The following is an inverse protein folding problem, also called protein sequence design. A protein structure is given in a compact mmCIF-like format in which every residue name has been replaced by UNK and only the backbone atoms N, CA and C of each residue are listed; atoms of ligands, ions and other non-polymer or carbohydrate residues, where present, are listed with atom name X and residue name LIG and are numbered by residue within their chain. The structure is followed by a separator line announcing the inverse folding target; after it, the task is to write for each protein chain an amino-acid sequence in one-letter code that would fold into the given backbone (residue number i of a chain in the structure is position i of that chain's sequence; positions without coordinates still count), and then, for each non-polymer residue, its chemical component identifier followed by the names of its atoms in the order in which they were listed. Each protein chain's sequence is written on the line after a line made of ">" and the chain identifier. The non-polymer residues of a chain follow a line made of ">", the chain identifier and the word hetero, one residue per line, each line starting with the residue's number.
data_IF_623761806506
#
_entry.id   IF_623761806506
#
_cell.length_a   1.000
_cell.length_b   1.000
_cell.length_c   1.000
_cell.angle_alpha   90.00
_cell.angle_beta   90.00
_cell.angle_gamma   90.00
#
_symmetry.space_group_name_H-M   'P 1'
#
loop_
_entity.id
_entity.type
_entity.pdbx_description
1 polymer ?
#
# COMPACT_ATOMS: atom_id res chain seq x y z
N UNK A 1 -6.41 31.05 -11.05
CA UNK A 1 -6.41 30.02 -10.39
C UNK A 1 -6.81 28.42 -11.42
N UNK A 2 -5.45 27.52 -11.44
CA UNK A 2 -5.70 26.88 -12.79
C UNK A 2 -6.72 25.64 -12.52
N UNK A 3 -6.71 25.63 -11.09
CA UNK A 3 -7.30 24.24 -10.72
C UNK A 3 -8.13 24.37 -9.52
N UNK A 4 -9.27 24.06 -9.34
CA UNK A 4 -9.84 23.34 -7.75
C UNK A 4 -8.60 22.37 -6.83
N UNK A 5 -8.24 21.30 -7.20
CA UNK A 5 -7.29 20.72 -6.60
C UNK A 5 -6.18 20.11 -7.19
N UNK A 6 -4.67 19.72 -6.69
CA UNK A 6 -3.59 19.65 -6.92
C UNK A 6 -3.42 18.58 -5.71
N UNK A 7 -3.22 17.30 -6.62
CA UNK A 7 -2.73 15.74 -5.66
C UNK A 7 -0.99 15.96 -6.10
N UNK A 8 -0.21 16.01 -4.86
CA UNK A 8 0.91 15.69 -5.38
C UNK A 8 1.17 14.04 -4.75
N UNK A 9 1.67 13.38 -5.53
CA UNK A 9 1.75 11.75 -5.50
C UNK A 9 1.14 10.93 -6.65
N UNK A 10 1.98 10.29 -7.10
CA UNK A 10 1.25 9.41 -7.88
C UNK A 10 0.96 7.68 -7.80
N UNK A 11 1.13 7.78 -6.53
CA UNK A 11 0.72 6.32 -5.66
C UNK A 11 -0.34 5.95 -5.58
N UNK A 12 -0.98 4.90 -5.40
CA UNK A 12 -2.31 4.17 -4.83
C UNK A 12 -3.01 5.08 -4.59
N UNK A 13 -2.85 5.84 -3.24
CA UNK A 13 -3.45 6.76 -3.06
C UNK A 13 -3.68 7.82 -3.40
N UNK A 14 -2.71 8.54 -4.25
CA UNK A 14 -3.28 9.97 -5.11
C UNK A 14 -4.33 9.60 -6.01
N UNK A 15 -3.80 8.63 -6.57
CA UNK A 15 -4.53 8.05 -7.55
C UNK A 15 -5.76 7.73 -7.82
N UNK A 16 -5.83 6.90 -6.56
CA UNK A 16 -7.36 7.10 -6.15
C UNK A 16 -8.45 8.45 -5.63
N UNK A 17 -7.48 9.14 -4.82
CA UNK A 17 -8.08 10.32 -5.13
C UNK A 17 -8.67 10.94 -6.02
N UNK A 18 -7.18 11.46 -7.17
CA UNK A 18 -7.88 11.61 -8.53
C UNK A 18 -9.09 11.33 -9.20
N UNK A 19 -9.02 9.69 -9.47
CA UNK A 19 -10.24 9.65 -10.12
C UNK A 19 -11.41 9.34 -8.83
N UNK A 20 -11.42 9.63 -7.58
CA UNK A 20 -12.60 10.40 -7.02
C UNK A 20 -12.43 11.70 -7.00
N UNK A 21 -12.08 12.45 -7.38
CA UNK A 21 -12.59 14.26 -7.88
C UNK A 21 -13.44 13.98 -8.97
N UNK A 22 -13.88 13.71 -9.28
CA UNK A 22 -14.94 13.69 -10.86
C UNK A 22 -15.52 15.15 -10.53
N UNK A 23 -15.52 15.48 -11.51
CA UNK A 23 -16.42 17.23 -11.51
C UNK A 23 -15.47 17.85 -10.90
N UNK A 24 -14.22 17.88 -10.72
CA UNK A 24 -13.42 19.06 -9.88
C UNK A 24 -11.99 19.39 -11.18
N UNK A 25 -11.52 20.59 -11.19
CA UNK A 25 -10.62 20.97 -12.21
C UNK A 25 -9.58 20.22 -10.74
N UNK A 26 -9.15 19.31 -11.45
CA UNK A 26 -7.71 18.92 -10.87
C UNK A 26 -6.73 18.31 -11.83
N UNK A 27 -5.28 18.81 -10.96
CA UNK A 27 -4.07 17.77 -11.68
C UNK A 27 -3.62 17.15 -10.60
N UNK A 28 -2.70 15.96 -11.20
CA UNK A 28 -1.76 14.88 -10.58
C UNK A 28 -0.14 15.04 -10.50
N UNK A 29 0.11 15.78 -9.76
CA UNK A 29 1.67 15.97 -10.25
C UNK A 29 2.40 14.14 -9.55
N UNK A 30 3.09 13.52 -10.21
CA UNK A 30 3.95 12.93 -9.66
C UNK A 30 5.44 12.76 -10.54
N UNK A 31 6.54 12.53 -9.71
CA UNK A 31 7.76 12.17 -10.42
C UNK A 31 7.91 11.25 -11.15
N UNK A 32 7.12 10.33 -10.79
CA UNK A 32 7.18 9.16 -12.39
C UNK A 32 6.33 8.99 -13.11
N UNK A 33 6.12 8.32 -14.15
CA UNK A 33 5.22 8.51 -14.88
C UNK A 33 5.52 6.65 -14.89
N UNK A 34 4.07 6.13 -14.17
CA UNK A 34 4.09 4.92 -14.54
C UNK A 34 3.73 4.44 -15.89
N UNK A 35 4.63 3.32 -16.49
CA UNK A 35 4.14 2.77 -17.50
C UNK A 35 3.39 1.47 -17.75
N UNK A 36 2.30 1.62 -18.51
CA UNK A 36 1.26 0.66 -18.79
C UNK A 36 1.85 -0.89 -18.51
N UNK A 37 1.70 -1.69 -17.45
CA UNK A 37 2.53 -2.82 -17.04
C UNK A 37 2.46 -3.97 -18.42
N UNK A 38 3.29 -3.95 -18.74
CA UNK A 38 4.27 -4.60 -20.00
C UNK A 38 3.63 -6.14 -19.73
N UNK A 39 3.10 -6.75 -20.57
CA UNK A 39 2.22 -8.33 -20.20
C UNK A 39 3.15 -9.09 -18.96
N UNK A 40 1.67 -9.48 -17.63
CA UNK A 40 2.08 -9.97 -16.70
C UNK A 40 3.43 -10.92 -16.70
N UNK A 41 4.51 -10.20 -15.85
CA UNK A 41 5.60 -10.98 -16.05
C UNK A 41 4.88 -12.55 -15.43
N UNK A 42 6.07 -13.43 -15.53
CA UNK A 42 5.79 -14.97 -15.49
C UNK A 42 6.08 -14.91 -14.09
N UNK A 43 5.10 -14.65 -12.77
CA UNK A 43 5.45 -14.27 -11.47
C UNK A 43 4.29 -13.36 -10.81
N UNK A 44 4.09 -13.31 -10.06
CA UNK A 44 3.54 -12.30 -8.48
C UNK A 44 4.70 -11.08 -8.15
N UNK A 45 4.29 -10.02 -8.09
CA UNK A 45 5.02 -9.08 -7.56
C UNK A 45 5.13 -9.74 -6.15
N UNK A 46 6.16 -9.42 -5.95
CA UNK A 46 7.07 -9.67 -4.38
C UNK A 46 6.04 -8.53 -2.78
N UNK A 47 5.77 -7.67 -3.82
CA UNK A 47 4.85 -6.31 -2.53
C UNK A 47 2.95 -6.83 -3.59
N UNK A 48 2.42 -7.08 -2.14
CA UNK A 48 1.40 -7.11 -1.96
C UNK A 48 0.74 -6.41 -1.15
N UNK A 49 -0.67 -6.45 -1.32
CA UNK A 49 -1.47 -5.73 -0.15
C UNK A 49 -2.85 -6.87 0.19
N UNK A 50 -3.40 -6.44 1.25
CA UNK A 50 -4.51 -7.09 1.60
C UNK A 50 -5.25 -6.39 2.24
N UNK A 51 -5.71 -5.92 1.00
CA UNK A 51 -7.04 -5.03 1.19
C UNK A 51 -8.70 -5.05 1.62
N UNK A 52 -9.08 -4.46 2.53
CA UNK A 52 -10.67 -4.32 3.59
C UNK A 52 -11.69 -4.78 2.49
N UNK A 53 -12.82 -5.27 2.45
CA UNK A 53 -14.15 -5.30 1.52
C UNK A 53 -14.20 -3.89 1.31
N UNK A 54 -14.29 -3.12 2.44
CA UNK A 54 -14.92 -1.64 2.20
C UNK A 54 -14.00 -0.63 1.30
N UNK A 55 -12.82 -0.89 1.01
CA UNK A 55 -11.62 -0.50 0.19
C UNK A 55 -11.73 -0.97 -1.29
N UNK A 56 -12.14 -2.57 -0.88
CA UNK A 56 -12.35 -2.73 -2.86
C UNK A 56 -13.99 -2.16 -3.27
N UNK A 57 -14.88 -2.03 -2.37
CA UNK A 57 -16.11 -1.82 -2.94
C UNK A 57 -15.72 -0.37 -3.11
N UNK A 58 -14.34 0.54 -2.48
CA UNK A 58 -14.17 1.65 -2.88
C UNK A 58 -14.01 1.74 -4.81
N UNK A 59 -12.75 0.46 -4.52
CA UNK A 59 -12.05 0.18 -5.72
C UNK A 59 -13.03 0.11 -6.80
N UNK A 60 -14.06 -0.88 -6.71
CA UNK A 60 -15.28 -0.80 -7.61
C UNK A 60 -16.05 0.40 -7.95
N UNK A 61 -16.27 1.29 -6.98
CA UNK A 61 -17.06 2.20 -7.22
C UNK A 61 -16.24 3.18 -8.22
N UNK A 62 -14.95 3.50 -8.45
CA UNK A 62 -13.93 4.05 -9.31
C UNK A 62 -13.56 3.45 -10.56
N UNK A 63 -14.56 2.33 -10.70
CA UNK A 63 -14.22 1.50 -11.54
C UNK A 63 -12.76 1.12 -12.11
N UNK A 64 -12.06 0.58 -10.81
CA UNK A 64 -10.47 0.14 -10.70
C UNK A 64 -10.33 -1.39 -10.68
N UNK A 65 -11.08 -1.92 -9.60
CA UNK A 65 -11.70 -3.13 -9.32
C UNK A 65 -11.86 -3.94 -10.79
N UNK A 66 -12.78 -3.52 -11.34
CA UNK A 66 -12.53 -4.43 -12.57
C UNK A 66 -11.77 -4.20 -13.64
N UNK A 67 -10.80 -3.46 -13.62
CA UNK A 67 -10.01 -3.67 -13.94
C UNK A 67 -9.04 -4.33 -13.86
N UNK A 68 -8.46 -5.66 -12.89
CA UNK A 68 -7.18 -6.00 -12.13
C UNK A 68 -7.81 -7.43 -12.91
N UNK A 69 -6.60 -7.45 -13.12
CA UNK A 69 -7.02 -9.36 -13.87
C UNK A 69 -7.78 -10.18 -12.62
N UNK A 70 -8.42 -11.06 -12.93
CA UNK A 70 -9.34 -11.96 -11.95
C UNK A 70 -8.24 -13.14 -11.29
N UNK A 71 -7.51 -13.77 -11.95
CA UNK A 71 -6.49 -15.07 -11.77
C UNK A 71 -5.16 -14.41 -11.15
N UNK A 72 -5.14 -12.98 -10.71
CA UNK A 72 -4.25 -12.49 -10.03
C UNK A 72 -4.76 -11.85 -8.56
N UNK A 73 -5.34 -12.09 -8.18
CA UNK A 73 -6.43 -11.61 -6.97
C UNK A 73 -7.10 -13.03 -6.40
N UNK A 74 -6.84 -13.05 -4.84
CA UNK A 74 -6.99 -13.81 -3.79
C UNK A 74 -7.73 -13.59 -3.11
N UNK A 75 -8.68 -14.33 -2.63
CA UNK A 75 -10.13 -13.66 -1.43
C UNK A 75 -9.24 -14.09 -0.20
N UNK A 76 -9.46 -13.77 0.73
CA UNK A 76 -9.13 -14.63 2.05
C UNK A 76 -10.00 -15.01 2.84
N UNK A 77 -10.65 -16.12 2.94
CA UNK A 77 -12.02 -16.91 3.12
C UNK A 77 -11.46 -16.63 5.08
N UNK A 78 -10.15 -16.79 5.51
CA UNK A 78 -9.84 -17.22 6.53
C UNK A 78 -8.59 -16.24 7.45
N UNK A 79 -8.44 -15.99 8.46
CA UNK A 79 -7.08 -15.96 9.02
C UNK A 79 -6.94 -16.09 10.26
N UNK A 80 -5.73 -17.02 10.73
CA UNK A 80 -5.74 -18.02 11.38
C UNK A 80 -3.91 -17.13 12.21
N UNK A 81 -4.17 -16.61 13.16
CA UNK A 81 -2.79 -15.82 13.92
C UNK A 81 -2.42 -16.71 15.13
N UNK A 82 -1.59 -17.07 15.29
CA UNK A 82 -0.86 -17.57 16.17
C UNK A 82 0.51 -17.05 17.22
N UNK A 83 0.04 -17.29 18.56
CA UNK A 83 1.29 -16.60 19.29
C UNK A 83 2.52 -17.60 19.80
N UNK A 84 3.25 -17.46 20.44
CA UNK A 84 4.83 -17.63 20.81
C UNK A 84 5.07 -19.09 21.18
N UNK A 85 3.83 -18.90 22.07
CA UNK A 85 3.68 -20.00 23.16
C UNK A 85 3.51 -21.61 23.02
N UNK A 86 3.26 -21.09 21.41
CA UNK A 86 2.88 -22.90 20.41
C UNK A 86 1.73 -23.14 20.33
N UNK A 87 0.59 -22.84 21.53
CA UNK A 87 -0.93 -23.32 21.50
C UNK A 87 -1.33 -21.99 21.50
N UNK A 88 -1.49 -20.62 22.11
CA UNK A 88 -2.52 -19.56 21.12
C UNK A 88 -2.60 -19.80 19.82
N UNK A 89 -3.70 -19.51 19.89
CA UNK A 89 -4.54 -19.39 18.10
C UNK A 89 -5.48 -18.26 17.99
N UNK A 90 -5.88 -17.61 17.39
CA UNK A 90 -6.90 -16.75 17.06
C UNK A 90 -7.32 -17.20 15.60
N UNK A 91 -8.87 -17.70 15.53
CA UNK A 91 -9.14 -17.81 13.95
C UNK A 91 -10.05 -16.67 13.81
N UNK A 92 -9.95 -16.17 12.39
CA UNK A 92 -11.19 -15.24 11.47
C UNK A 92 -11.37 -16.30 10.48
N UNK A 93 -13.29 -16.56 10.82
CA UNK A 93 -13.81 -16.97 8.73
C UNK A 93 -14.95 -16.28 8.77
N UNK A 94 -14.61 -15.68 7.13
CA UNK A 94 -15.61 -15.52 6.78
C UNK A 94 -16.91 -15.91 6.75
N UNK A 95 -17.42 -17.32 6.76
CA UNK A 95 -18.62 -17.37 6.76
C UNK A 95 -19.13 -17.28 8.34
N UNK A 96 -18.80 -17.38 9.33
CA UNK A 96 -19.05 -17.17 10.33
C UNK A 96 -19.06 -15.94 10.55
N UNK A 97 -18.63 -15.18 9.98
CA UNK A 97 -18.26 -13.65 10.24
C UNK A 97 -19.93 -12.88 9.41
N UNK A 98 -20.65 -14.05 8.76
CA UNK A 98 -21.50 -13.56 7.83
C UNK A 98 -21.16 -12.90 6.13
N UNK A 99 -19.73 -12.96 5.92
CA UNK A 99 -19.53 -11.65 5.13
C UNK A 99 -18.52 -12.70 3.89
N UNK A 100 -18.60 -12.80 2.75
CA UNK A 100 -17.97 -13.14 1.26
C UNK A 100 -16.54 -13.57 1.58
N UNK A 101 -15.68 -12.48 2.13
CA UNK A 101 -14.25 -12.54 2.37
C UNK A 101 -13.63 -11.61 3.75
N UNK A 102 -12.57 -11.82 4.02
CA UNK A 102 -12.14 -10.89 5.12
C UNK A 102 -11.01 -10.01 4.34
N UNK A 103 -10.93 -10.20 3.34
CA UNK A 103 -10.06 -9.44 2.79
C UNK A 103 -9.52 -9.62 1.02
N UNK A 104 -9.23 -9.41 0.21
CA UNK A 104 -8.31 -9.38 -0.96
C UNK A 104 -7.51 -9.26 -0.93
N UNK A 105 -6.41 -10.34 -1.57
CA UNK A 105 -4.69 -10.11 -2.05
C UNK A 105 -4.64 -9.79 -3.17
N UNK A 106 -3.95 -8.32 -3.14
CA UNK A 106 -3.55 -7.84 -4.65
C UNK A 106 -2.47 -7.24 -4.81
N UNK A 107 -1.89 -7.58 -6.00
CA UNK A 107 -0.55 -7.07 -6.27
C UNK A 107 -0.17 -5.69 -6.37
N UNK A 108 0.75 -4.85 -6.09
CA UNK A 108 1.16 -3.20 -6.38
C UNK A 108 1.21 -3.52 -7.49
N UNK A 109 1.62 -3.81 -8.59
CA UNK A 109 1.83 -3.32 -9.32
C UNK A 109 0.51 -3.66 -10.65
N UNK A 110 -0.39 -4.53 -10.28
CA UNK A 110 -1.72 -4.66 -11.18
C UNK A 110 -2.51 -3.19 -10.64
N UNK A 111 -2.39 -3.53 -9.29
CA UNK A 111 -3.24 -2.37 -8.95
C UNK A 111 -3.21 -0.86 -9.20
N UNK A 112 -1.91 -0.61 -9.49
CA UNK A 112 -0.89 0.64 -9.57
C UNK A 112 -1.35 1.17 -11.32
N UNK A 113 -1.19 -0.43 -12.28
CA UNK A 113 -1.67 0.21 -13.51
C UNK A 113 -3.05 0.22 -13.91
N UNK A 114 -4.12 -0.34 -12.71
CA UNK A 114 -5.72 0.04 -12.47
C UNK A 114 -6.25 1.27 -12.85
N UNK A 115 -5.14 1.60 -11.77
CA UNK A 115 -5.71 2.83 -10.81
C UNK A 115 -4.63 4.29 -12.07
N UNK A 116 -3.88 4.09 -12.86
CA UNK A 116 -3.53 4.77 -13.82
C UNK A 116 -4.10 4.48 -15.40
N UNK A 117 -4.38 3.86 -15.37
CA UNK A 117 -5.36 3.22 -16.59
C UNK A 117 -6.68 4.08 -17.19
N UNK A 118 -7.12 5.23 -17.84
CA UNK A 118 -8.15 6.04 -17.85
C UNK A 118 -8.28 6.95 -16.70
N UNK A 119 -7.06 7.50 -16.44
CA UNK A 119 -7.18 8.42 -15.34
C UNK A 119 -7.89 10.16 -16.16
N UNK A 120 -8.62 10.43 -15.83
CA UNK A 120 -9.21 11.92 -16.80
C UNK A 120 -9.19 13.04 -16.26
N UNK A 121 -7.68 12.79 -14.92
CA UNK A 121 -7.25 14.50 -14.26
C UNK A 121 -6.45 14.64 -15.32
N UNK A 122 -5.77 16.06 -15.49
CA UNK A 122 -4.64 16.62 -15.80
C UNK A 122 -3.04 15.74 -15.43
N UNK A 123 -2.50 15.63 -15.73
CA UNK A 123 -1.09 14.53 -15.24
C UNK A 123 -0.02 14.90 -15.71
N UNK A 124 0.87 15.84 -14.46
CA UNK A 124 2.55 15.75 -14.26
C UNK A 124 3.19 15.06 -14.35
N UNK A 125 3.71 13.82 -15.07
CA UNK A 125 4.58 12.59 -15.07
C UNK A 125 5.27 12.31 -15.94
N UNK A 126 6.36 12.47 -15.98
CA UNK A 126 6.94 12.85 -14.99
C UNK A 126 7.58 14.33 -14.62
N UNK A 127 7.45 15.09 -12.97
CA UNK A 127 7.40 15.80 -12.57
C UNK A 127 8.06 15.88 -11.32
N UNK A 128 8.89 17.48 -10.97
CA UNK A 128 9.52 17.22 -9.53
C UNK A 128 8.93 18.44 -9.20
N UNK A 129 8.31 18.24 -7.53
CA UNK A 129 8.22 19.66 -7.21
C UNK A 129 9.42 20.81 -6.44
N UNK A 130 9.08 21.69 -6.97
CA UNK A 130 10.30 22.61 -6.29
C UNK A 130 10.12 23.19 -5.11
N UNK A 131 9.23 23.95 -5.15
CA UNK A 131 8.73 25.43 -4.15
C UNK A 131 6.97 25.06 -4.06
N UNK A 132 5.85 25.05 -2.69
CA UNK A 132 5.09 25.69 -2.51
C UNK A 132 4.98 26.56 -2.10
N UNK A 133 4.22 28.00 -2.50
CA UNK A 133 3.51 29.13 -1.71
C UNK A 133 2.05 29.38 -1.47
N UNK A 134 2.12 29.11 0.08
CA UNK A 134 0.63 29.32 0.42
C UNK A 134 0.10 30.67 -0.02
N UNK A 135 -0.79 31.01 -0.18
CA UNK A 135 -1.50 32.71 0.07
C UNK A 135 -3.03 32.67 0.27
N UNK A 136 -3.63 33.22 0.21
CA UNK A 136 -5.54 33.48 1.32
C UNK A 136 -6.04 33.41 0.44
N UNK A 137 -5.93 32.77 -0.88
CA UNK A 137 -7.35 32.47 -1.58
C UNK A 137 -6.57 31.57 -2.35
N UNK A 138 -5.49 30.94 -2.53
CA UNK A 138 -4.61 29.78 -3.45
C UNK A 138 -3.25 29.36 -2.89
N UNK A 139 -3.28 28.28 -3.88
CA UNK A 139 -1.73 27.24 -3.08
C UNK A 139 -1.15 27.63 -4.87
N UNK A 140 0.03 28.08 -4.48
CA UNK A 140 1.06 27.96 -6.03
C UNK A 140 1.82 26.75 -5.37
N UNK A 141 2.39 25.89 -6.52
CA UNK A 141 3.28 24.62 -7.07
C UNK A 141 3.98 25.18 -7.84
N UNK A 142 5.37 25.04 -7.73
CA UNK A 142 6.73 25.35 -8.97
C UNK A 142 6.93 24.41 -8.95
N UNK A 143 7.44 23.33 -10.50
CA UNK A 143 8.06 22.57 -10.81
C UNK A 143 9.39 22.72 -11.37
N UNK A 144 10.18 21.71 -10.97
CA UNK A 144 11.83 22.27 -10.93
C UNK A 144 11.91 22.03 -12.77
N UNK A 145 10.88 22.36 -13.95
CA UNK A 145 11.05 22.63 -15.14
C UNK A 145 9.79 23.49 -15.76
N UNK A 146 10.13 24.77 -14.24
CA UNK A 146 9.45 26.13 -14.48
C UNK A 146 8.03 26.18 -14.29
N UNK A 147 7.39 25.11 -14.90
CA UNK A 147 6.07 25.20 -15.06
C UNK A 147 5.26 25.36 -13.58
N UNK A 148 4.39 26.55 -13.24
CA UNK A 148 3.74 27.19 -11.99
C UNK A 148 2.39 26.64 -12.00
N UNK A 149 1.91 25.77 -11.06
CA UNK A 149 0.60 25.47 -10.90
C UNK A 149 -0.69 25.91 -10.06
N UNK A 150 -1.44 26.71 -10.12
CA UNK A 150 -2.22 27.55 -8.95
C UNK A 150 -3.71 26.33 -8.64
N UNK A 151 -3.75 26.04 -7.08
CA UNK A 151 -4.95 25.84 -6.84
C UNK A 151 -5.99 26.57 -5.75
N UNK A 152 -7.18 25.89 -5.61
CA UNK A 152 -7.59 26.29 -3.78
C UNK A 152 -7.29 25.62 -2.96
N UNK A 153 -6.70 24.21 -3.48
CA UNK A 153 -6.40 23.23 -2.59
C UNK A 153 -5.13 22.15 -2.90
N UNK A 154 -4.15 21.86 -2.28
CA UNK A 154 -3.31 21.09 -2.36
C UNK A 154 -3.19 19.55 -1.48
N UNK A 155 -2.99 18.50 -1.97
CA UNK A 155 -2.85 17.54 -1.72
C UNK A 155 -1.85 17.13 -1.39
N UNK A 156 -1.07 16.43 -0.69
CA UNK A 156 0.25 15.58 -0.54
C UNK A 156 -0.06 14.45 -0.19
N UNK A 157 0.30 13.18 -0.92
CA UNK A 157 -0.07 11.55 -1.16
C UNK A 157 1.55 11.16 -1.74
N UNK A 158 2.22 12.02 -1.23
CA UNK A 158 3.78 12.37 -1.81
C UNK A 158 4.18 11.31 -1.16
N UNK A 159 4.24 10.39 -0.11
CA UNK A 159 4.56 9.17 0.63
C UNK A 159 5.33 9.56 1.95
N UNK A 160 5.94 8.64 2.59
CA UNK A 160 6.93 8.84 3.78
C UNK A 160 7.55 9.95 4.19
N UNK A 161 8.23 10.20 3.01
CA UNK A 161 9.05 11.80 2.98
C UNK A 161 8.44 12.81 2.41
N UNK A 162 6.89 13.29 2.66
CA UNK A 162 6.45 14.01 1.78
C UNK A 162 7.17 15.30 1.90
N UNK A 163 7.20 15.77 0.49
CA UNK A 163 7.42 17.48 0.29
C UNK A 163 6.67 18.47 1.11
N UNK A 164 4.83 18.16 0.26
CA UNK A 164 4.03 18.82 0.51
C UNK A 164 3.70 19.03 2.50
N UNK A 165 3.81 18.08 3.06
CA UNK A 165 3.69 18.22 4.54
C UNK A 165 5.68 18.69 5.34
N UNK A 166 6.20 18.92 4.71
CA UNK A 166 7.43 19.90 4.99
C UNK A 166 7.25 21.27 4.52
N UNK A 167 6.48 21.37 3.29
CA UNK A 167 6.30 22.56 2.79
C UNK A 167 5.43 23.77 3.34
N UNK A 168 4.23 22.80 3.85
CA UNK A 168 3.13 23.10 4.69
C UNK A 168 3.70 23.84 6.16
N UNK A 169 4.71 23.17 6.57
CA UNK A 169 5.34 23.11 7.81
C UNK A 169 4.76 22.36 9.22
N UNK A 170 3.93 21.31 8.64
CA UNK A 170 3.30 19.99 9.47
C UNK A 170 4.45 19.48 9.92
N UNK A 171 4.62 19.46 11.23
CA UNK A 171 5.68 18.35 11.98
C UNK A 171 4.75 17.25 12.07
N UNK A 172 5.75 16.21 12.17
CA UNK A 172 5.66 14.71 12.47
C UNK A 172 6.43 13.77 13.29
N UNK A 173 5.67 13.23 14.16
CA UNK A 173 6.65 12.24 14.89
C UNK A 173 7.25 11.31 14.37
N UNK A 174 8.42 10.98 13.95
CA UNK A 174 9.24 9.73 13.43
C UNK A 174 9.64 9.03 14.33
N UNK A 175 9.39 7.31 13.92
CA UNK A 175 10.45 6.91 15.00
C UNK A 175 10.67 5.36 14.22
N UNK A 176 11.78 4.86 14.09
CA UNK A 176 12.29 3.70 14.08
C UNK A 176 11.88 2.15 14.33
N UNK A 177 10.88 0.94 14.19
CA UNK A 177 10.86 0.54 14.86
C UNK A 177 11.58 -0.86 15.29
N UNK A 178 13.08 -0.54 14.76
CA UNK A 178 14.12 -1.52 14.85
C UNK A 178 14.20 -2.36 13.82
N UNK A 179 12.99 -3.18 12.97
CA UNK A 179 12.64 -3.64 12.13
C UNK A 179 12.61 -3.48 10.89
N UNK A 180 12.90 -4.48 9.96
CA UNK A 180 12.80 -4.50 8.92
C UNK A 180 11.76 -5.75 8.14
N UNK A 181 10.85 -5.62 7.04
CA UNK A 181 10.43 -6.47 6.38
C UNK A 181 10.80 -7.49 5.46
N UNK A 182 11.08 -7.95 5.40
CA UNK A 182 11.57 -9.38 3.84
C UNK A 182 10.61 -9.63 3.36
N UNK A 183 10.18 -9.26 1.93
CA UNK A 183 9.67 -9.98 1.32
C UNK A 183 9.51 -10.88 0.27
N UNK A 184 9.46 -11.94 -0.23
CA UNK A 184 9.00 -12.92 -0.92
C UNK A 184 7.57 -13.67 -1.48
N UNK A 185 7.91 -14.54 -3.07
CA UNK A 185 6.72 -15.05 -2.46
C UNK A 185 7.19 -16.45 -3.12
N UNK A 186 6.44 -17.41 -2.96
CA UNK A 186 6.61 -18.89 -2.92
C UNK A 186 5.53 -19.79 -3.28
N UNK A 187 5.81 -21.22 -3.75
CA UNK A 187 5.07 -22.36 -4.21
C UNK A 187 4.79 -23.21 -2.91
N UNK A 188 3.56 -23.47 -2.67
CA UNK A 188 3.22 -24.08 -1.69
C UNK A 188 3.00 -26.06 -2.35
N UNK A 189 3.70 -26.68 -1.24
CA UNK A 189 3.00 -28.06 -1.31
C UNK A 189 1.89 -28.39 -0.85
N UNK A 190 1.14 -27.71 0.21
CA UNK A 190 0.17 -27.94 0.66
C UNK A 190 -0.97 -26.92 0.36
N UNK A 191 -2.37 -27.11 -0.16
CA UNK A 191 -3.18 -25.76 -0.19
C UNK A 191 -3.43 -24.58 0.74
N UNK A 192 -2.72 -23.70 0.85
CA UNK A 192 -3.33 -22.57 1.58
C UNK A 192 -5.25 -22.37 1.91
N UNK A 193 -5.97 -22.92 1.14
CA UNK A 193 -6.95 -22.78 0.75
C UNK A 193 -7.46 -21.58 1.37
N UNK A 194 -7.08 -20.37 1.23
CA UNK A 194 -7.78 -18.71 1.01
C UNK A 194 -7.24 -18.87 2.37
N UNK A 195 -6.90 -18.99 3.68
CA UNK A 195 -6.43 -18.60 4.74
C UNK A 195 -5.21 -17.85 4.49
N UNK A 196 -4.95 -16.59 5.18
CA UNK A 196 -3.76 -15.91 5.82
C UNK A 196 -3.28 -16.69 7.14
N UNK A 197 -2.01 -16.38 7.06
CA UNK A 197 -1.67 -17.16 8.11
C UNK A 197 -0.60 -16.10 9.00
N UNK A 198 -0.36 -16.10 10.07
CA UNK A 198 0.34 -15.46 10.91
C UNK A 198 0.67 -15.60 12.22
N UNK A 199 2.22 -15.46 12.51
CA UNK A 199 2.36 -15.89 13.93
C UNK A 199 3.53 -14.62 14.20
N UNK A 200 3.53 -14.36 15.56
CA UNK A 200 4.03 -13.33 16.36
C UNK A 200 5.27 -14.31 17.21
N UNK A 201 6.19 -13.77 17.31
CA UNK A 201 7.13 -14.49 18.01
C UNK A 201 8.54 -13.82 18.25
N UNK A 202 9.26 -13.96 19.35
CA UNK A 202 10.74 -13.25 19.43
C UNK A 202 10.90 -11.91 19.24
N UNK A 203 9.88 -11.06 18.88
CA UNK A 203 10.00 -9.58 18.27
C UNK A 203 10.06 -10.07 16.50
N UNK A 204 9.61 -10.65 16.08
CA UNK A 204 9.23 -10.84 14.86
C UNK A 204 7.68 -11.13 14.48
N UNK A 205 7.33 -10.93 13.19
CA UNK A 205 6.03 -11.17 12.73
C UNK A 205 6.21 -12.04 11.59
N UNK A 206 5.56 -13.14 11.20
CA UNK A 206 5.61 -13.79 9.81
C UNK A 206 4.19 -13.81 9.63
N UNK A 207 3.93 -13.75 8.44
CA UNK A 207 2.86 -13.75 7.92
C UNK A 207 3.15 -13.67 6.19
N UNK A 208 1.77 -15.03 5.84
CA UNK A 208 1.63 -16.34 4.72
C UNK A 208 0.19 -15.69 4.75
N UNK A 209 0.84 -14.89 2.86
CA UNK A 209 -0.35 -14.05 2.55
C UNK A 209 -1.08 -15.18 1.44
N UNK A 210 -2.28 -15.70 0.57
CA UNK A 210 -2.83 -16.60 0.03
C UNK A 210 -2.74 -15.57 -1.25
N UNK A 211 -1.81 -16.31 -2.55
CA UNK A 211 -1.72 -16.30 -3.85
C UNK A 211 -2.69 -16.98 -4.75
N UNK A 212 -2.83 -16.48 -5.97
CA UNK A 212 -3.60 -17.57 -6.84
C UNK A 212 -2.50 -19.03 -7.08
N UNK A 213 -3.10 -19.43 -7.92
CA UNK A 213 -1.92 -21.11 -8.03
C UNK A 213 -1.10 -21.86 -7.40
N UNK A 214 -1.59 -21.91 -6.20
CA UNK A 214 -1.53 -22.09 -5.01
C UNK A 214 0.33 -22.02 -4.20
N UNK A 215 0.22 -20.28 -4.41
CA UNK A 215 1.40 -19.98 -3.79
C UNK A 215 1.01 -18.52 -2.51
N UNK A 216 2.47 -18.64 -2.25
CA UNK A 216 1.79 -17.84 -0.90
C UNK A 216 3.00 -16.62 -1.02
N UNK A 217 2.57 -15.47 -0.85
CA UNK A 217 2.90 -14.00 -0.24
C UNK A 217 3.74 -14.45 1.15
N UNK A 218 5.13 -13.77 1.69
CA UNK A 218 5.84 -14.02 2.39
C UNK A 218 5.71 -12.43 2.85
N UNK A 219 4.81 -11.67 4.50
CA UNK A 219 5.60 -10.88 4.97
C UNK A 219 6.82 -11.08 6.23
N UNK A 220 7.94 -10.66 6.17
CA UNK A 220 8.82 -11.38 7.41
C UNK A 220 8.75 -10.53 8.18
N UNK A 221 8.58 -9.43 9.19
CA UNK A 221 8.75 -8.24 10.07
C UNK A 221 9.92 -8.89 11.04
N UNK A 222 11.21 -8.42 10.53
CA UNK A 222 12.37 -8.94 11.64
C UNK A 222 12.99 -7.42 12.46
N UNK A 223 13.37 -7.81 13.73
CA UNK A 223 14.83 -6.75 13.68
C UNK A 223 15.64 -6.57 12.90
N UNK A 224 16.56 -5.48 12.62
CA UNK A 224 17.10 -5.13 11.44
C UNK A 224 18.26 -6.17 10.89
N UNK A 225 18.95 -6.43 12.05
CA UNK A 225 19.95 -7.50 11.75
C UNK A 225 19.94 -8.80 11.50
N UNK A 226 18.77 -9.42 11.75
CA UNK A 226 18.30 -10.44 11.63
C UNK A 226 17.52 -10.80 9.57
N UNK A 227 16.68 -9.73 9.59
CA UNK A 227 16.06 -9.00 8.50
C UNK A 227 17.31 -8.93 6.77
N UNK A 228 18.13 -8.50 7.29
CA UNK A 228 19.54 -8.67 6.76
C UNK A 228 20.41 -9.82 6.30
N UNK A 229 20.76 -10.28 7.51
CA UNK A 229 20.67 -11.87 7.46
C UNK A 229 19.76 -12.90 6.27
N UNK A 230 18.74 -12.71 6.80
CA UNK A 230 17.35 -13.31 6.12
C UNK A 230 17.21 -13.00 4.60
N UNK A 231 17.51 -11.47 4.04
CA UNK A 231 17.66 -11.37 2.88
C UNK A 231 18.87 -11.24 1.94
N UNK A 232 19.92 -11.81 2.08
CA UNK A 232 20.92 -12.77 1.93
C UNK A 232 21.20 -14.68 1.80
N UNK A 233 20.26 -15.11 2.20
CA UNK A 233 19.99 -16.51 2.21
C UNK A 233 19.58 -16.83 0.92
N UNK A 234 20.43 -17.84 0.44
CA UNK A 234 20.47 -18.31 -0.52
C UNK A 234 19.17 -19.62 -0.58
N UNK A 235 18.03 -19.14 -1.87
CA UNK A 235 16.70 -19.88 -2.03
C UNK A 235 16.75 -21.01 -0.90
N UNK A 236 17.08 -22.15 -0.87
CA UNK A 236 16.42 -23.49 -0.55
C UNK A 236 16.80 -23.19 1.21
N UNK A 237 17.99 -22.15 1.51
CA UNK A 237 17.95 -22.06 2.88
C UNK A 237 16.69 -20.83 3.45
N UNK A 238 16.49 -20.06 2.97
CA UNK A 238 15.27 -19.06 2.90
C UNK A 238 14.21 -20.17 2.94
N UNK A 239 14.08 -20.80 2.03
CA UNK A 239 12.48 -22.00 2.36
C UNK A 239 12.88 -22.15 3.29
N UNK A 240 13.73 -23.40 3.82
CA UNK A 240 13.53 -23.72 5.16
C UNK A 240 13.40 -23.23 6.30
N UNK A 241 14.18 -21.83 6.50
CA UNK A 241 13.53 -20.89 7.63
C UNK A 241 12.45 -20.68 7.65
N UNK A 242 11.47 -20.29 6.59
CA UNK A 242 10.10 -20.22 6.60
C UNK A 242 9.65 -21.29 6.79
N UNK A 243 9.58 -22.66 6.22
CA UNK A 243 9.34 -23.49 6.71
C UNK A 243 9.34 -23.81 7.52
N UNK A 244 10.06 -23.67 8.54
CA UNK A 244 10.41 -23.84 10.15
C UNK A 244 9.94 -22.83 10.82
N UNK A 245 9.84 -21.94 11.02
CA UNK A 245 9.12 -20.34 10.98
C UNK A 245 7.40 -20.44 11.03
N UNK A 246 7.07 -20.99 10.23
CA UNK A 246 5.75 -21.62 9.78
C UNK A 246 5.36 -22.83 10.54
N UNK A 247 6.01 -23.48 10.92
CA UNK A 247 5.71 -25.17 11.57
C UNK A 247 5.12 -26.05 10.89
N UNK A 248 6.35 -25.53 9.17
CA UNK A 248 5.43 -26.92 8.46
C UNK A 248 4.01 -26.82 7.71
N UNK A 249 3.42 -25.69 8.40
CA UNK A 249 1.72 -25.63 8.01
C UNK A 249 1.57 -25.85 6.04
N UNK A 250 1.94 -25.41 5.06
CA UNK A 250 1.84 -25.69 4.21
C UNK A 250 2.85 -26.56 3.48
N UNK A 251 3.62 -26.97 4.23
CA UNK A 251 4.71 -28.20 3.71
C UNK A 251 5.98 -27.74 3.35
N UNK A 252 6.71 -28.17 1.93
CA UNK A 252 7.68 -27.63 1.64
C UNK A 252 7.19 -26.26 0.66
N UNK A 253 8.26 -25.26 0.57
CA UNK A 253 8.21 -24.34 0.01
C UNK A 253 9.11 -24.02 -1.27
N UNK A 254 8.88 -23.59 -2.36
CA UNK A 254 9.69 -23.16 -3.25
C UNK A 254 9.91 -21.96 -3.58
N UNK A 255 11.00 -20.81 -3.88
CA UNK A 255 11.50 -19.74 -3.65
C UNK A 255 10.73 -19.59 -5.04
N UNK A 256 9.73 -18.35 -5.16
CA UNK A 256 9.01 -18.36 -6.99
C UNK A 256 9.41 -16.56 -6.81
N UNK A 257 9.96 -15.84 -6.44
CA UNK A 257 10.50 -14.67 -6.32
C UNK A 257 11.84 -14.02 -5.36
N UNK A 258 12.24 -13.69 -5.78
CA UNK A 258 13.74 -12.75 -5.39
C UNK A 258 13.20 -12.34 -3.76
N UNK A 259 13.86 -12.25 -3.00
CA UNK A 259 13.73 -11.34 -1.80
C UNK A 259 14.19 -9.92 -1.95
N UNK A 260 13.24 -9.32 -0.78
CA UNK A 260 13.02 -7.67 -1.49
C UNK A 260 13.16 -7.42 0.72
N UNK A 261 13.92 -6.38 0.87
CA UNK A 261 13.86 -5.87 2.55
C UNK A 261 13.21 -4.65 2.37
N UNK A 262 12.60 -3.67 3.25
CA UNK A 262 12.06 -2.85 3.53
C UNK A 262 12.47 -2.50 5.04
N UNK A 263 13.07 -1.07 5.29
CA UNK A 263 13.18 -0.69 6.38
C UNK A 263 11.50 -0.36 7.16
N UNK A 264 11.14 -1.19 8.02
CA UNK A 264 9.92 -0.58 9.29
C UNK A 264 10.02 0.51 9.65
N UNK A 265 9.45 1.90 9.77
CA UNK A 265 9.34 3.20 10.07
C UNK A 265 7.42 3.91 10.70
N UNK A 266 7.74 4.35 11.84
CA UNK A 266 6.57 4.95 12.04
C UNK A 266 6.30 7.00 11.71
N UNK A 267 5.45 7.22 11.13
CA UNK A 267 5.45 8.44 10.50
C UNK A 267 4.10 8.94 10.92
N UNK A 268 3.96 9.70 12.01
CA UNK A 268 2.37 10.67 12.57
C UNK A 268 2.62 12.24 12.31
N UNK A 269 1.69 12.42 11.42
CA UNK A 269 1.72 14.06 11.17
C UNK A 269 0.79 14.46 12.32
N UNK A 270 1.49 15.44 13.37
CA UNK A 270 0.43 16.25 14.45
C UNK A 270 -0.84 16.40 13.45
N UNK A 271 -1.21 17.09 12.50
CA UNK A 271 -2.17 17.37 11.47
C UNK A 271 -2.59 17.03 10.27
N UNK A 272 -3.62 16.59 9.91
CA UNK A 272 -4.01 15.85 8.40
C UNK A 272 -4.05 17.61 7.72
N UNK A 273 -4.37 18.18 7.75
CA UNK A 273 -5.06 19.45 7.06
C UNK A 273 -4.61 20.85 7.84
N UNK A 274 -4.46 21.82 7.29
CA UNK A 274 -3.94 23.13 7.37
C UNK A 274 -4.42 23.86 6.62
N UNK A 275 -4.55 26.02 6.48
CA UNK A 275 -4.81 26.14 5.13
C UNK A 275 -4.64 25.48 4.08
N UNK A 276 -5.71 25.27 3.20
CA UNK A 276 -4.97 25.01 1.49
C UNK A 276 -4.09 23.82 1.24
N UNK A 277 -4.18 22.51 2.90
CA UNK A 277 -3.35 21.64 2.62
C UNK A 277 -3.98 20.30 3.34
N UNK A 278 -4.02 19.03 2.52
CA UNK A 278 -4.62 17.97 3.18
C UNK A 278 -3.19 17.28 3.26
N UNK A 279 -3.33 16.26 3.97
CA UNK A 279 -2.40 14.73 3.81
C UNK A 279 -3.27 13.69 3.79
N UNK A 280 -2.95 12.52 2.89
CA UNK A 280 -3.48 11.69 2.98
C UNK A 280 -2.61 10.59 2.75
N UNK A 281 -2.40 8.94 3.04
CA UNK A 281 -1.50 8.02 3.41
C UNK A 281 -0.55 7.99 4.18
N UNK A 282 0.71 7.72 3.67
CA UNK A 282 1.90 7.92 4.27
C UNK A 282 2.71 9.08 4.28
N UNK A 283 1.64 9.92 3.49
CA UNK A 283 2.34 11.72 3.86
C UNK A 283 1.82 12.31 5.44
N UNK A 284 0.72 11.88 5.71
CA UNK A 284 0.06 11.61 7.41
C UNK A 284 0.44 11.24 8.48
N UNK A 285 0.65 9.18 7.40
CA UNK A 285 0.96 7.90 8.81
C UNK A 285 1.18 6.98 8.02
N UNK A 286 2.65 6.79 8.70
CA UNK A 286 3.00 5.57 8.47
C UNK A 286 2.97 4.64 9.60
N UNK A 287 2.73 3.38 9.47
CA UNK A 287 2.42 2.48 10.41
C UNK A 287 3.21 1.24 10.20
N UNK A 288 3.32 0.25 11.11
CA UNK A 288 3.84 -1.25 10.62
C UNK A 288 2.78 -1.65 10.02
N UNK A 289 3.57 -2.57 9.20
CA UNK A 289 2.26 -3.43 8.17
C UNK A 289 1.85 -4.28 8.56
N UNK A 290 1.41 -4.95 10.11
CA UNK A 290 0.56 -5.66 10.64
C UNK A 290 -0.87 -5.63 9.70
N UNK A 291 -0.64 -6.81 9.35
CA UNK A 291 -2.60 -6.70 8.17
C UNK A 291 -2.38 -6.14 7.56
N UNK A 292 -1.57 -5.81 6.86
CA UNK A 292 -1.62 -4.62 5.64
C UNK A 292 -2.35 -3.06 5.95
N UNK A 293 -2.41 -2.85 7.40
CA UNK A 293 -3.16 -1.74 7.19
C UNK A 293 -2.67 -0.23 6.45
N UNK A 294 -1.40 -0.02 5.98
CA UNK A 294 -0.96 0.82 5.93
C UNK A 294 -1.59 1.62 4.47
N UNK A 295 -1.68 0.69 3.36
CA UNK A 295 -2.56 1.12 2.45
C UNK A 295 -4.35 1.55 2.61
N UNK A 296 -4.31 0.56 3.18
CA UNK A 296 -5.95 0.49 3.66
C UNK A 296 -6.28 1.78 4.74
N UNK A 297 -5.62 2.82 5.38
CA UNK A 297 -5.94 3.76 5.93
C UNK A 297 -5.29 4.89 4.54
N UNK A 298 -4.42 4.54 3.70
CA UNK A 298 -4.48 6.02 2.85
C UNK A 298 -5.35 5.84 1.92
N UNK A 299 -6.43 4.93 1.41
CA UNK A 299 -7.44 4.78 0.33
C UNK A 299 -8.85 4.89 1.35
N UNK A 300 -9.01 4.78 2.79
CA UNK A 300 -9.79 5.60 3.36
C UNK A 300 -9.76 7.20 3.71
N UNK A 301 -8.60 7.68 3.44
CA UNK A 301 -8.23 8.98 3.78
C UNK A 301 -8.23 9.69 2.21
N UNK A 302 -8.50 8.81 1.16
CA UNK A 302 -8.80 9.41 -0.27
C UNK A 302 -10.35 9.63 -0.33
N UNK A 303 -11.06 8.34 0.24
CA UNK A 303 -12.34 8.06 -0.20
C UNK A 303 -12.86 9.48 0.77
N UNK A 304 -12.29 9.95 2.00
CA UNK A 304 -13.13 10.27 3.02
C UNK A 304 -13.07 11.81 2.72
N UNK A 305 -11.87 11.84 2.00
CA UNK A 305 -11.74 13.50 1.18
C UNK A 305 -12.45 13.91 0.48
N UNK A 306 -12.59 12.86 -0.89
CA UNK A 306 -13.18 12.92 -1.61
C UNK A 306 -14.96 13.26 -1.50
N UNK A 307 -15.19 12.58 -0.29
CA UNK A 307 -16.68 12.83 -0.13
C UNK A 307 -16.58 14.17 0.88
N UNK A 308 -15.66 14.63 1.21
CA UNK A 308 -16.06 16.10 1.84
C UNK A 308 -16.02 17.02 0.48
N UNK A 309 -14.92 17.01 -0.68
CA UNK A 309 -14.60 17.35 -1.76
C UNK A 309 -16.22 17.45 -2.71
N UNK A 310 -16.93 16.71 -2.67
CA UNK A 310 -17.82 16.57 -3.74
C UNK A 310 -19.42 16.71 -2.63
N UNK A 311 -19.39 17.60 -1.55
CA UNK A 311 -20.40 18.06 -0.71
C UNK A 311 -20.28 19.37 -0.44
N UNK A 312 -19.40 20.27 -1.26
CA UNK A 312 -18.90 21.97 -1.86
C UNK A 312 -20.42 22.24 -2.27
#
# INVERSE_FOLDING_TARGET
>A
MDYELIIVGGGAVGTSLARAARGLSAALVSHERRAPAREPAAGFDARVYALSPGNVEFLRRLRVWQGLPAERLAPVHAMRVFGDDGASRIEFDAYRAGVPELAWIVEDGALQDALWRGLEVETFAPAQCERIVFQDKHVSLLLKDGRSLSAGLIVGADGANSFVRRAAGIEAAESDYGQSAVVANFRCEKPHSNTALQWFGAGAVLALLPLPAGQVSMVWSLPSSQAARVQKLLPDALCREVEAASRHVLGDLSLSTPQKSYVLRRVAARRLVAPRVALAGDAGHVIHPLAGQGLNLGLQDARSLAAVLAAR
#
